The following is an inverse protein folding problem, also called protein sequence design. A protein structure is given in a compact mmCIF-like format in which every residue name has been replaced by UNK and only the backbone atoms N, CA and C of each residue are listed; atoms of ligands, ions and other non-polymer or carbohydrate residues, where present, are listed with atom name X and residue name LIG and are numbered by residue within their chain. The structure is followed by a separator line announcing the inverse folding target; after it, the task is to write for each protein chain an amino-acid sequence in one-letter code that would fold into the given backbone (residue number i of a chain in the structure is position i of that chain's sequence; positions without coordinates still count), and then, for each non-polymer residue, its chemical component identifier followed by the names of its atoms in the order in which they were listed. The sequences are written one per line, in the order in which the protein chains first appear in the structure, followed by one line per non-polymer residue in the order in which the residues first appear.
data_IF_352108125868
#
_entry.id   IF_352108125868
#
_cell.length_a   1.000
_cell.length_b   1.000
_cell.length_c   1.000
_cell.angle_alpha   90.00
_cell.angle_beta   90.00
_cell.angle_gamma   90.00
#
_symmetry.space_group_name_H-M   'P 1'
#
loop_
_entity.id
_entity.type
_entity.pdbx_description
1 polymer ?
#
# COMPACT_ATOMS: atom_id res chain seq x y z
N UNK A 1 21.39 34.33 -15.88
CA UNK A 1 20.46 34.01 -15.33
C UNK A 1 20.45 33.35 -13.93
N UNK A 2 19.81 34.15 -13.14
CA UNK A 2 19.78 34.27 -11.62
C UNK A 2 18.48 32.96 -11.63
N UNK A 3 18.87 31.54 -11.31
CA UNK A 3 17.54 30.65 -10.80
C UNK A 3 17.14 31.01 -9.43
N UNK A 4 16.11 32.06 -9.25
CA UNK A 4 15.43 32.46 -7.95
C UNK A 4 15.32 30.83 -7.13
N UNK A 5 16.02 31.01 -6.16
CA UNK A 5 16.19 29.56 -5.13
C UNK A 5 14.90 29.80 -4.23
N UNK A 6 14.02 30.40 -4.34
CA UNK A 6 12.74 30.44 -4.11
C UNK A 6 11.34 29.37 -4.49
N UNK A 7 11.59 29.51 -5.69
CA UNK A 7 10.73 28.33 -6.37
C UNK A 7 10.80 26.97 -6.64
N UNK A 8 12.51 26.85 -6.45
CA UNK A 8 12.46 25.01 -5.79
C UNK A 8 12.43 24.59 -4.87
N UNK A 9 12.79 25.40 -3.81
CA UNK A 9 12.12 24.74 -2.66
C UNK A 9 10.54 24.75 -1.84
N UNK A 10 9.85 25.23 -2.98
CA UNK A 10 8.24 24.95 -2.61
C UNK A 10 7.66 23.87 -3.49
N UNK A 11 8.67 23.78 -4.77
CA UNK A 11 8.24 22.34 -5.68
C UNK A 11 8.92 20.96 -5.31
N UNK A 12 10.28 21.04 -4.30
CA UNK A 12 10.48 20.07 -3.50
C UNK A 12 9.61 20.09 -2.60
N UNK A 13 9.16 21.11 -1.87
CA UNK A 13 8.76 20.57 -0.23
C UNK A 13 6.83 20.33 -0.70
N UNK A 14 6.32 20.49 -2.12
CA UNK A 14 5.02 19.50 -2.68
C UNK A 14 5.57 18.37 -2.96
N UNK A 15 6.18 17.90 -3.61
CA UNK A 15 6.76 16.48 -3.93
C UNK A 15 6.70 15.86 -2.60
N UNK A 16 7.49 16.46 -0.97
CA UNK A 16 7.55 15.66 -0.25
C UNK A 16 6.31 15.28 0.55
N UNK A 17 5.53 16.48 0.91
CA UNK A 17 4.26 16.61 1.47
C UNK A 17 3.25 15.89 0.17
N UNK A 18 3.33 15.46 -0.85
CA UNK A 18 2.11 14.55 -1.71
C UNK A 18 2.00 13.76 -0.79
N UNK A 19 0.77 13.13 -0.59
CA UNK A 19 -0.26 12.53 -0.41
C UNK A 19 -1.12 11.28 -1.55
N UNK A 20 -1.20 10.37 -0.65
CA UNK A 20 -2.38 8.92 -1.41
C UNK A 20 -3.58 9.02 -0.80
N UNK A 21 -4.90 8.95 -0.75
CA UNK A 21 -5.86 8.67 -0.26
C UNK A 21 -5.93 7.41 -0.21
N UNK A 22 -6.17 6.65 0.54
CA UNK A 22 -5.88 5.16 0.31
C UNK A 22 -6.74 4.09 1.13
N UNK A 23 -7.79 3.08 0.60
CA UNK A 23 -8.64 2.43 1.46
C UNK A 23 -7.89 1.17 1.63
N UNK A 24 -7.56 0.66 3.07
CA UNK A 24 -7.41 -1.08 2.74
C UNK A 24 -8.39 -1.52 3.52
N UNK A 25 -8.58 -2.56 2.86
CA UNK A 25 -9.53 -3.24 3.13
C UNK A 25 -9.01 -4.91 3.52
N UNK A 26 -9.18 -5.80 4.19
CA UNK A 26 -8.71 -7.38 4.40
C UNK A 26 -9.31 -7.91 3.61
N UNK A 27 -8.20 -9.01 2.41
CA UNK A 27 -8.86 -9.96 1.41
C UNK A 27 -9.81 -10.72 1.96
N UNK A 28 -11.10 -11.03 1.58
CA UNK A 28 -12.53 -12.05 1.52
C UNK A 28 -11.82 -13.36 2.01
N UNK A 29 -10.79 -14.05 1.51
CA UNK A 29 -9.82 -15.23 1.62
C UNK A 29 -9.25 -15.33 2.74
N UNK A 30 -8.52 -14.40 3.54
CA UNK A 30 -7.99 -13.87 4.93
C UNK A 30 -8.83 -13.97 5.86
N UNK A 31 -9.84 -13.73 5.74
CA UNK A 31 -10.88 -13.47 6.92
C UNK A 31 -11.45 -14.97 7.76
N UNK A 32 -11.42 -14.93 8.77
CA UNK A 32 -11.83 -15.90 9.72
C UNK A 32 -13.32 -15.74 10.10
N UNK A 33 -13.55 -16.82 10.67
CA UNK A 33 -15.21 -16.38 10.62
C UNK A 33 -15.75 -15.43 11.57
N UNK A 34 -15.28 -14.99 12.39
CA UNK A 34 -15.76 -14.01 13.42
C UNK A 34 -15.87 -12.56 12.48
N UNK A 35 -16.37 -12.30 11.36
CA UNK A 35 -16.87 -11.23 10.63
C UNK A 35 -15.40 -10.42 10.08
N UNK A 36 -15.82 -9.83 9.12
CA UNK A 36 -15.10 -8.31 8.16
C UNK A 36 -14.55 -7.06 8.93
N UNK A 37 -13.43 -6.75 9.41
CA UNK A 37 -13.05 -5.98 9.95
C UNK A 37 -13.70 -4.70 9.50
N UNK A 38 -13.20 -3.49 9.79
CA UNK A 38 -13.25 -2.28 9.51
C UNK A 38 -12.27 -1.97 8.31
N UNK A 39 -12.60 -1.38 7.12
CA UNK A 39 -11.78 -0.57 6.42
C UNK A 39 -10.74 0.06 6.82
N UNK A 40 -9.30 0.65 6.49
CA UNK A 40 -8.38 1.64 7.25
C UNK A 40 -8.35 2.34 5.80
N UNK A 41 -8.63 3.99 6.43
CA UNK A 41 -8.42 4.86 5.56
C UNK A 41 -7.07 5.58 5.86
N UNK A 42 -6.21 5.74 5.17
CA UNK A 42 -5.08 6.65 5.55
C UNK A 42 -4.33 7.56 4.30
N UNK A 43 -3.88 8.47 4.54
CA UNK A 43 -3.29 9.64 3.94
C UNK A 43 -1.62 9.16 3.93
N UNK A 44 -1.31 8.00 2.71
CA UNK A 44 -0.07 7.52 2.57
C UNK A 44 0.84 8.48 1.85
N UNK A 45 2.22 8.69 2.32
CA UNK A 45 2.76 9.64 1.83
C UNK A 45 3.17 8.81 0.12
N UNK A 46 3.42 9.80 -0.58
CA UNK A 46 3.89 9.51 -1.94
C UNK A 46 5.44 8.90 -1.89
N UNK A 47 6.34 9.56 -1.29
CA UNK A 47 7.63 9.04 -1.50
C UNK A 47 8.05 7.94 -0.42
N UNK A 48 7.27 7.35 0.06
CA UNK A 48 7.39 6.32 1.47
C UNK A 48 6.94 5.25 0.27
N UNK A 49 7.38 4.18 1.32
CA UNK A 49 7.20 2.44 0.55
C UNK A 49 5.83 1.65 2.01
N UNK A 50 5.36 0.90 0.88
CA UNK A 50 3.97 0.29 2.02
C UNK A 50 4.56 -0.34 3.44
N UNK A 51 5.66 -0.95 3.42
CA UNK A 51 6.02 -2.18 4.23
C UNK A 51 6.33 -1.15 5.57
N UNK A 52 6.65 0.14 5.11
CA UNK A 52 7.05 1.06 6.13
C UNK A 52 5.99 1.18 7.33
N UNK A 53 4.28 1.81 6.58
CA UNK A 53 3.32 2.66 6.75
C UNK A 53 2.48 1.68 7.35
N UNK A 54 2.59 0.20 6.53
CA UNK A 54 1.86 -0.78 6.99
C UNK A 54 1.71 -2.16 8.24
N UNK A 55 2.55 -1.21 9.26
CA UNK A 55 2.64 -2.41 10.51
C UNK A 55 1.64 -2.10 11.32
N UNK A 56 0.87 -0.79 11.48
CA UNK A 56 -0.03 -0.73 12.55
C UNK A 56 -1.63 -1.15 11.92
N UNK A 57 -1.91 -1.29 10.60
CA UNK A 57 -2.80 -2.06 9.69
C UNK A 57 -2.51 -3.39 9.94
N UNK A 58 -1.59 -3.96 9.36
CA UNK A 58 -1.18 -5.43 9.67
C UNK A 58 -1.60 -6.36 11.33
N UNK A 59 -0.97 -5.03 12.25
CA UNK A 59 -1.54 -5.42 13.83
C UNK A 59 -2.91 -5.31 13.96
N UNK A 60 -3.27 -4.51 13.48
CA UNK A 60 -4.99 -4.32 13.67
C UNK A 60 -5.94 -5.63 12.84
N UNK A 61 -5.12 -6.45 11.57
CA UNK A 61 -5.67 -7.14 10.61
C UNK A 61 -5.83 -8.12 10.98
N UNK A 62 -4.68 -8.52 11.96
CA UNK A 62 -4.12 -9.84 12.42
C UNK A 62 -4.81 -10.38 13.66
N UNK A 63 -6.21 -9.99 13.82
CA UNK A 63 -7.05 -10.08 14.80
C UNK A 63 -8.32 -11.02 14.55
N UNK A 64 -8.22 -11.01 13.00
CA UNK A 64 -9.63 -11.02 12.03
C UNK A 64 -9.18 -12.11 11.10
N UNK A 65 -7.91 -12.37 11.12
CA UNK A 65 -7.91 -13.62 10.51
C UNK A 65 -7.18 -14.91 11.05
N UNK A 66 -6.97 -16.01 10.28
CA UNK A 66 -6.72 -17.12 10.75
C UNK A 66 -5.54 -17.02 11.60
N UNK A 67 -5.43 -18.11 12.64
CA UNK A 67 -4.12 -18.51 13.20
C UNK A 67 -2.86 -18.51 12.51
N UNK A 68 -3.29 -19.77 11.33
CA UNK A 68 -2.09 -20.04 10.07
C UNK A 68 -1.64 -19.02 9.27
N UNK A 69 -2.03 -18.04 9.09
CA UNK A 69 -1.82 -17.09 8.42
C UNK A 69 -1.10 -15.37 9.26
N UNK A 70 -1.42 -15.69 10.26
CA UNK A 70 -0.63 -14.22 11.55
C UNK A 70 0.70 -14.34 11.18
N UNK A 71 1.22 -14.96 10.69
CA UNK A 71 3.28 -15.15 10.99
C UNK A 71 3.59 -14.54 9.17
N UNK A 72 2.43 -14.89 8.16
CA UNK A 72 2.93 -15.08 6.88
C UNK A 72 3.19 -13.68 6.13
N UNK A 73 4.22 -13.48 5.57
CA UNK A 73 4.27 -12.28 5.36
C UNK A 73 3.06 -11.25 4.03
N UNK A 74 2.93 -10.08 4.22
CA UNK A 74 1.72 -9.76 4.11
C UNK A 74 2.29 -9.06 2.47
N UNK A 75 0.87 -8.91 1.61
CA UNK A 75 1.44 -8.53 0.54
C UNK A 75 -0.15 -7.52 0.09
N UNK A 76 -0.25 -6.56 -1.03
CA UNK A 76 -1.24 -5.90 -1.74
C UNK A 76 -1.81 -6.38 -2.69
N UNK A 77 -3.24 -5.80 -3.16
CA UNK A 77 -3.45 -6.04 -4.50
C UNK A 77 -4.38 -4.68 -4.65
N UNK A 78 -4.53 -4.58 -5.70
CA UNK A 78 -5.48 -3.72 -6.32
C UNK A 78 -6.29 -4.17 -7.61
N UNK A 79 -7.56 -4.18 -7.69
CA UNK A 79 -7.90 -4.87 -8.56
C UNK A 79 -7.57 -6.39 -9.63
N UNK A 80 -7.09 -7.15 -8.83
CA UNK A 80 -7.09 -8.36 -8.97
C UNK A 80 -5.40 -8.31 -9.42
N UNK A 81 -4.23 -7.01 -9.17
CA UNK A 81 -2.95 -7.07 -9.56
C UNK A 81 -2.20 -7.06 -8.16
N UNK A 82 -0.99 -7.82 -8.09
CA UNK A 82 -0.56 -7.73 -6.98
C UNK A 82 0.57 -6.60 -6.96
N UNK A 83 1.04 -5.82 -6.21
CA UNK A 83 1.67 -4.62 -5.82
C UNK A 83 3.07 -5.06 -5.27
N UNK A 84 3.92 -4.54 -6.28
CA UNK A 84 5.63 -4.57 -6.09
C UNK A 84 5.74 -3.57 -5.17
N UNK A 85 5.78 -4.08 -3.68
CA UNK A 85 5.73 -3.20 -2.32
C UNK A 85 7.10 -1.86 -2.33
N UNK A 86 8.15 -2.78 -3.08
CA UNK A 86 9.40 -1.68 -2.74
C UNK A 86 9.57 -1.04 -4.27
N UNK A 87 8.57 -0.49 -4.69
CA UNK A 87 8.40 0.73 -5.51
C UNK A 87 7.33 1.95 -4.18
N UNK A 88 7.69 3.30 -4.91
CA UNK A 88 7.55 4.32 -3.66
C UNK A 88 5.35 4.25 -3.93
N UNK A 89 4.99 4.64 -3.39
CA UNK A 89 3.67 4.64 -3.17
C UNK A 89 3.08 5.37 -3.94
N UNK A 90 3.45 6.35 -4.38
CA UNK A 90 3.36 7.23 -4.99
C UNK A 90 3.47 6.84 -6.69
N UNK A 91 4.07 6.39 -6.91
CA UNK A 91 4.76 5.76 -8.18
C UNK A 91 3.81 4.15 -8.53
N UNK A 92 3.22 3.49 -7.72
CA UNK A 92 2.19 2.15 -7.48
C UNK A 92 0.86 2.87 -8.21
N UNK A 93 0.88 4.11 -7.56
CA UNK A 93 -0.65 4.77 -7.91
C UNK A 93 -0.68 5.69 -8.81
N UNK A 94 0.27 5.83 -9.49
CA UNK A 94 0.12 6.59 -10.85
C UNK A 94 0.01 5.54 -11.72
N UNK A 95 0.63 4.83 -11.55
CA UNK A 95 0.93 3.77 -12.94
C UNK A 95 -0.22 2.82 -12.79
N UNK A 96 -1.16 2.52 -11.69
CA UNK A 96 -2.09 1.39 -11.41
C UNK A 96 -3.43 2.65 -11.14
N UNK A 97 -3.35 2.78 -10.92
CA UNK A 97 -4.72 4.15 -10.68
C UNK A 97 -4.89 5.29 -11.77
N UNK A 98 -4.96 4.55 -13.11
CA UNK A 98 -4.84 5.77 -14.54
C UNK A 98 -5.94 6.53 -14.29
N UNK A 99 -7.20 5.69 -13.64
CA UNK A 99 -8.75 6.87 -13.53
C UNK A 99 -8.31 7.73 -12.51
N UNK A 100 -7.81 7.99 -11.66
CA UNK A 100 -7.40 8.71 -10.47
C UNK A 100 -8.59 8.68 -9.34
N UNK A 101 -8.94 7.41 -9.35
CA UNK A 101 -10.40 7.30 -8.06
C UNK A 101 -9.46 7.16 -6.66
N UNK A 102 -10.24 8.17 -6.22
CA UNK A 102 -9.77 8.43 -4.75
C UNK A 102 -10.83 8.21 -3.78
N UNK A 103 -10.98 7.59 -2.78
CA UNK A 103 -9.83 7.01 -2.41
C UNK A 103 -9.36 5.70 -2.93
N UNK A 104 -7.64 5.30 -3.34
CA UNK A 104 -7.29 4.10 -3.50
C UNK A 104 -7.45 3.25 -3.16
N UNK A 105 -8.01 2.00 -3.39
CA UNK A 105 -8.87 0.63 -3.12
C UNK A 105 -8.00 -0.27 -3.01
N UNK A 106 -7.18 -0.62 -2.05
CA UNK A 106 -6.04 -1.90 -1.94
C UNK A 106 -7.16 -3.24 -1.13
N UNK A 107 -6.18 -3.98 -0.97
CA UNK A 107 -6.64 -5.15 -0.81
C UNK A 107 -5.19 -5.89 0.16
N UNK A 108 -5.50 -6.35 1.54
CA UNK A 108 -4.13 -6.84 1.74
C UNK A 108 -4.86 -8.06 2.08
N UNK A 109 -3.52 -8.93 1.86
CA UNK A 109 -3.68 -10.42 1.70
C UNK A 109 -2.43 -10.81 3.32
N UNK A 110 -2.93 -11.96 3.79
CA UNK A 110 -1.74 -12.62 4.51
C UNK A 110 -1.46 -14.16 4.11
N UNK A 111 -2.62 -14.17 3.24
CA UNK A 111 -2.22 -15.36 1.95
C UNK A 111 -0.81 -15.50 1.34
N UNK A 112 -0.81 -16.86 0.93
CA UNK A 112 0.84 -16.71 0.13
C UNK A 112 0.94 -15.93 -0.99
N UNK A 113 1.58 -15.03 -0.89
CA UNK A 113 1.73 -14.01 -2.48
C UNK A 113 1.90 -14.78 -3.84
N UNK A 114 1.24 -14.22 -4.78
CA UNK A 114 1.26 -14.96 -5.94
C UNK A 114 3.25 -15.23 -6.69
N UNK A 115 3.23 -16.40 -7.73
CA UNK A 115 4.23 -16.48 -7.78
C UNK A 115 5.38 -14.80 -8.60
N UNK A 116 3.99 -14.24 -9.40
CA UNK A 116 4.49 -12.80 -10.15
C UNK A 116 5.29 -11.81 -9.10
N UNK A 117 5.07 -12.23 -7.86
CA UNK A 117 5.92 -11.60 -6.40
C UNK A 117 6.94 -11.99 -6.23
N UNK A 118 7.11 -13.24 -6.15
CA UNK A 118 8.21 -14.36 -5.86
C UNK A 118 9.25 -14.31 -6.59
N UNK A 119 9.31 -13.98 -7.97
CA UNK A 119 10.09 -13.94 -8.96
C UNK A 119 11.30 -13.11 -9.42
N UNK A 120 11.84 -11.87 -8.22
CA UNK A 120 12.61 -10.96 -7.85
C UNK A 120 14.19 -12.15 -7.39
N UNK A 121 15.04 -12.35 -8.19
CA UNK A 121 16.02 -12.90 -8.03
C UNK A 121 16.70 -11.70 -6.93
N UNK A 122 17.14 -11.76 -5.60
CA UNK A 122 18.21 -11.36 -4.66
C UNK A 122 19.42 -11.33 -5.29
N UNK A 123 19.74 -10.55 -5.96
CA UNK A 123 21.24 -10.27 -6.60
C UNK A 123 22.31 -10.12 -5.32
#
# INVERSE_FOLDING_TARGET
MSMSMSGDGEILRRVWEGRVATCIKLAEEDLSSYGEPDPHYLMLPRVSYFPLVLEKVRKSFQRHVSPEFRDHEIWLEFDGIPLKMQYPIGVLCDVLNTEGQAPWMLRLHFSSPPASLISLPCG
#
